data_IF_050191486771
#
_entry.id   IF_050191486771
#
_cell.length_a   1.000
_cell.length_b   1.000
_cell.length_c   1.000
_cell.angle_alpha   90.00
_cell.angle_beta   90.00
_cell.angle_gamma   90.00
#
_symmetry.space_group_name_H-M   'P 1'
#
loop_
_entity.id
_entity.type
_entity.pdbx_description
1 polymer ?
#
# COMPACT_ATOMS: atom_id res chain seq x y z
N UNK A 1 0.92 -31.69 45.18
CA UNK A 1 1.13 -33.10 44.81
C UNK A 1 0.19 -33.67 44.33
N UNK A 2 0.07 -34.46 42.90
CA UNK A 2 -0.20 -35.91 42.96
C UNK A 2 0.84 -37.24 42.92
N UNK A 3 0.43 -38.21 43.35
CA UNK A 3 1.56 -39.58 43.22
C UNK A 3 1.84 -40.03 42.00
N UNK A 4 3.31 -39.98 41.74
CA UNK A 4 3.32 -41.87 40.91
C UNK A 4 2.45 -42.78 41.35
N UNK A 5 2.30 -43.65 39.71
CA UNK A 5 3.43 -45.13 39.58
C UNK A 5 2.93 -45.48 38.13
N UNK A 6 4.28 -45.88 37.80
CA UNK A 6 4.86 -46.76 36.46
C UNK A 6 3.71 -48.29 36.02
N UNK A 7 4.03 -48.09 34.76
CA UNK A 7 3.93 -49.25 34.01
C UNK A 7 3.82 -50.59 33.95
N UNK A 8 3.51 -51.44 33.30
CA UNK A 8 3.40 -52.46 32.56
C UNK A 8 2.74 -53.25 31.31
N UNK A 9 3.61 -53.37 30.73
CA UNK A 9 3.67 -54.63 29.26
C UNK A 9 2.56 -55.66 29.51
N UNK A 10 1.94 -55.89 28.10
CA UNK A 10 2.18 -57.23 27.63
C UNK A 10 0.81 -57.14 26.47
N UNK A 11 1.51 -58.35 25.70
CA UNK A 11 0.96 -58.90 24.42
C UNK A 11 -0.08 -58.88 23.07
N UNK A 12 0.06 -59.06 22.37
CA UNK A 12 -0.51 -59.79 20.93
C UNK A 12 -0.52 -60.68 21.24
N UNK A 13 -1.78 -61.92 20.90
CA UNK A 13 -1.47 -62.34 19.26
C UNK A 13 -2.42 -62.23 18.39
N UNK A 14 -2.30 -62.81 16.92
CA UNK A 14 -2.42 -63.37 15.98
C UNK A 14 -3.98 -63.71 15.88
N UNK A 15 -4.82 -63.94 14.51
CA UNK A 15 -5.53 -64.79 13.99
C UNK A 15 -5.19 -64.82 12.66
N UNK A 16 -4.57 -65.75 12.31
CA UNK A 16 -4.84 -66.72 11.22
C UNK A 16 -5.14 -66.29 9.46
N UNK A 17 -4.23 -66.54 9.20
CA UNK A 17 -3.59 -67.85 7.66
C UNK A 17 -3.88 -67.09 6.58
N UNK A 18 -3.37 -67.74 5.11
CA UNK A 18 -3.11 -68.71 4.79
C UNK A 18 -1.84 -68.79 4.34
N UNK A 19 -0.40 -69.74 4.45
CA UNK A 19 -0.20 -70.91 3.08
C UNK A 19 0.22 -70.30 1.83
N UNK A 20 1.24 -70.72 1.27
CA UNK A 20 2.37 -71.66 1.27
C UNK A 20 2.98 -72.35 0.15
N UNK A 21 4.34 -73.04 0.15
CA UNK A 21 4.75 -73.92 -0.57
C UNK A 21 6.16 -73.01 -1.40
N UNK A 22 7.15 -73.23 -1.15
CA UNK A 22 8.01 -73.32 -2.24
C UNK A 22 8.10 -73.87 -3.43
N UNK A 23 8.51 -73.44 -4.31
CA UNK A 23 10.24 -74.32 -4.92
C UNK A 23 11.24 -73.37 -5.53
N UNK A 24 12.36 -73.99 -6.06
CA UNK A 24 13.39 -73.12 -6.06
C UNK A 24 13.51 -73.52 -8.01
N UNK A 25 14.47 -72.45 -8.45
CA UNK A 25 15.88 -73.02 -9.20
C UNK A 25 15.67 -72.15 -10.58
N UNK A 26 16.92 -71.23 -10.56
CA UNK A 26 17.53 -71.13 -12.02
C UNK A 26 17.18 -70.02 -12.61
N UNK A 27 18.48 -69.09 -12.81
CA UNK A 27 19.25 -68.57 -14.48
C UNK A 27 18.90 -66.80 -14.15
N UNK A 28 20.58 -66.72 -13.94
CA UNK A 28 20.82 -65.15 -14.26
C UNK A 28 20.00 -64.01 -15.20
N UNK A 29 20.30 -62.82 -14.87
CA UNK A 29 20.81 -62.11 -15.88
C UNK A 29 21.09 -60.56 -15.08
N UNK A 30 22.51 -60.47 -15.36
CA UNK A 30 22.59 -59.41 -14.74
C UNK A 30 22.13 -57.83 -15.36
N UNK A 31 21.63 -56.76 -14.71
CA UNK A 31 21.88 -55.66 -15.03
C UNK A 31 22.74 -54.64 -14.35
N UNK A 32 23.92 -54.52 -15.14
CA UNK A 32 23.91 -52.56 -15.58
C UNK A 32 23.90 -51.44 -14.23
N UNK A 33 25.09 -51.67 -13.07
CA UNK A 33 25.12 -50.05 -12.26
C UNK A 33 24.30 -48.75 -12.62
N UNK A 34 23.75 -47.99 -12.36
CA UNK A 34 23.01 -46.97 -13.07
C UNK A 34 23.35 -45.89 -11.64
N UNK A 35 24.23 -44.91 -11.82
CA UNK A 35 23.83 -43.90 -10.26
C UNK A 35 22.83 -43.49 -10.46
N UNK A 36 22.60 -43.50 -9.30
CA UNK A 36 20.64 -42.64 -9.03
C UNK A 36 20.92 -41.63 -8.56
N UNK A 37 21.07 -40.34 -9.37
CA UNK A 37 21.34 -38.95 -9.20
C UNK A 37 20.02 -38.10 -7.98
N UNK A 38 20.45 -37.72 -6.92
CA UNK A 38 19.49 -37.87 -5.95
C UNK A 38 19.71 -36.39 -5.89
N UNK A 39 18.02 -35.96 -6.45
CA UNK A 39 17.32 -34.81 -6.68
C UNK A 39 17.23 -33.99 -4.79
N UNK A 40 17.99 -33.46 -4.68
CA UNK A 40 18.03 -32.22 -3.48
C UNK A 40 16.46 -31.29 -3.58
N UNK A 41 15.48 -31.78 -3.60
CA UNK A 41 13.85 -30.96 -3.97
C UNK A 41 14.08 -29.61 -2.58
N UNK A 42 14.63 -29.06 -2.10
CA UNK A 42 14.91 -28.64 -1.00
C UNK A 42 15.14 -27.31 -1.65
N UNK A 43 16.02 -27.41 -3.05
CA UNK A 43 16.50 -25.78 -3.56
C UNK A 43 15.54 -25.59 -4.48
N UNK A 44 15.10 -26.37 -4.78
CA UNK A 44 13.74 -26.01 -5.73
C UNK A 44 12.65 -25.16 -5.10
N UNK A 45 12.59 -25.59 -3.88
CA UNK A 45 11.31 -24.53 -3.56
C UNK A 45 12.22 -22.90 -2.60
N UNK A 46 13.15 -23.00 -2.34
CA UNK A 46 13.84 -21.63 -2.21
C UNK A 46 13.96 -20.87 -3.51
N UNK A 47 13.59 -21.00 -4.38
CA UNK A 47 13.72 -20.23 -5.63
C UNK A 47 12.32 -19.97 -5.91
N UNK A 48 11.60 -20.16 -5.32
CA UNK A 48 10.43 -19.39 -5.84
C UNK A 48 9.69 -18.84 -4.68
N UNK A 49 10.68 -18.62 -3.34
CA UNK A 49 9.97 -17.42 -1.85
C UNK A 49 10.73 -16.66 -1.81
N UNK A 50 11.49 -16.21 -2.67
CA UNK A 50 12.18 -14.65 -2.54
C UNK A 50 11.05 -13.63 -4.36
N UNK A 51 10.51 -13.79 -4.23
CA UNK A 51 9.74 -12.63 -5.11
C UNK A 51 9.06 -12.03 -4.32
N UNK A 52 9.20 -10.62 -4.25
CA UNK A 52 7.98 -9.40 -3.39
C UNK A 52 7.81 -9.34 -1.85
N UNK A 53 8.96 -8.74 -1.15
CA UNK A 53 8.48 -8.16 -0.03
C UNK A 53 9.22 -6.35 -0.23
N UNK A 54 8.24 -6.35 -0.96
CA UNK A 54 8.21 -4.34 -1.45
C UNK A 54 6.92 -3.85 -1.50
N UNK A 55 5.92 -4.10 -1.03
CA UNK A 55 4.37 -3.27 -1.90
C UNK A 55 4.36 -2.17 -1.05
N UNK A 56 5.54 -0.87 -1.47
CA UNK A 56 5.36 0.45 -0.96
C UNK A 56 4.02 0.99 -1.75
N UNK A 57 3.59 1.04 -1.07
CA UNK A 57 2.13 1.85 -1.35
C UNK A 57 2.10 3.04 -1.67
N UNK A 58 2.36 3.64 -2.97
CA UNK A 58 2.92 4.63 -3.21
C UNK A 58 0.97 4.93 -3.95
N UNK A 59 1.00 6.08 -2.60
CA UNK A 59 -0.45 7.39 -3.74
C UNK A 59 0.75 7.59 -5.01
N UNK A 60 -0.40 8.07 -5.74
CA UNK A 60 -0.05 8.44 -6.66
C UNK A 60 0.39 10.03 -7.08
N UNK A 61 1.03 10.14 -6.25
CA UNK A 61 1.82 11.79 -6.29
C UNK A 61 2.10 11.94 -8.01
N UNK A 62 2.03 13.55 -8.18
CA UNK A 62 2.86 14.09 -9.17
C UNK A 62 3.73 13.15 -9.12
N UNK A 63 4.62 12.96 -10.63
CA UNK A 63 6.18 12.49 -10.10
C UNK A 63 6.94 13.31 -10.10
N UNK A 64 8.00 13.41 -9.39
CA UNK A 64 9.10 14.42 -9.53
C UNK A 64 9.53 14.46 -10.87
N UNK A 65 10.06 15.80 -11.03
CA UNK A 65 10.38 15.88 -12.39
C UNK A 65 9.32 16.29 -13.86
N UNK A 66 8.01 16.03 -13.29
CA UNK A 66 6.63 16.60 -13.93
C UNK A 66 6.36 14.72 -15.04
N UNK A 67 5.17 14.84 -15.44
CA UNK A 67 4.28 13.76 -15.67
C UNK A 67 4.91 12.58 -16.86
N UNK A 68 5.89 13.49 -17.74
CA UNK A 68 6.47 12.63 -19.00
C UNK A 68 7.95 12.70 -18.18
N UNK A 69 8.33 12.46 -17.11
CA UNK A 69 9.92 12.55 -16.90
C UNK A 69 10.40 11.01 -16.34
N UNK A 70 11.43 10.51 -17.27
CA UNK A 70 11.84 9.11 -17.55
C UNK A 70 11.35 8.18 -18.39
N UNK A 71 12.10 7.33 -18.86
CA UNK A 71 11.92 6.20 -20.04
C UNK A 71 10.71 5.04 -19.77
N UNK A 72 10.20 5.16 -18.68
CA UNK A 72 9.46 4.27 -18.02
C UNK A 72 8.09 5.17 -18.40
N UNK A 73 7.91 6.26 -18.39
CA UNK A 73 6.90 6.69 -19.00
C UNK A 73 6.52 6.57 -21.11
N UNK A 74 7.91 6.97 -21.52
CA UNK A 74 7.97 6.63 -23.11
C UNK A 74 7.94 4.87 -23.12
N UNK A 75 8.20 4.06 -22.33
CA UNK A 75 8.29 2.63 -22.56
C UNK A 75 6.72 2.38 -22.57
N UNK A 76 5.96 2.61 -21.56
CA UNK A 76 4.29 2.70 -21.81
C UNK A 76 3.61 3.68 -21.97
N UNK A 77 4.33 4.39 -23.16
CA UNK A 77 3.58 5.52 -23.79
C UNK A 77 2.26 5.01 -24.06
N UNK A 78 0.86 5.42 -23.82
CA UNK A 78 -0.40 5.37 -24.48
C UNK A 78 -1.10 4.23 -23.60
N UNK A 79 -0.67 3.66 -22.50
CA UNK A 79 -0.96 3.13 -21.52
C UNK A 79 -2.24 3.80 -20.63
N UNK A 80 -2.85 2.83 -19.79
CA UNK A 80 -3.85 3.91 -18.98
C UNK A 80 -3.67 2.61 -17.61
N UNK A 81 -4.23 3.45 -16.72
CA UNK A 81 -4.45 2.61 -15.15
C UNK A 81 -3.44 2.26 -14.69
N UNK A 82 -3.66 1.59 -13.21
CA UNK A 82 -2.80 1.40 -12.51
C UNK A 82 -1.42 0.17 -12.42
N UNK A 83 -1.60 -1.07 -13.53
CA UNK A 83 -0.50 -1.56 -13.77
C UNK A 83 0.42 -0.98 -14.78
N UNK A 84 -0.02 0.01 -15.39
CA UNK A 84 0.96 0.36 -16.77
C UNK A 84 2.19 1.89 -15.98
N UNK A 85 0.75 2.92 -14.75
CA UNK A 85 1.44 4.11 -14.16
C UNK A 85 2.67 2.86 -13.61
N UNK A 86 2.38 1.79 -12.64
CA UNK A 86 3.47 1.49 -11.85
C UNK A 86 4.32 0.77 -12.65
N UNK A 87 5.04 -0.31 -13.95
CA UNK A 87 5.24 -0.40 -14.25
C UNK A 87 6.53 0.47 -14.66
N UNK A 88 5.47 1.82 -15.68
CA UNK A 88 6.52 2.84 -15.45
C UNK A 88 6.97 3.67 -14.79
N UNK A 89 6.77 3.45 -13.37
CA UNK A 89 7.02 4.15 -12.36
C UNK A 89 8.43 3.36 -11.72
N UNK A 90 8.03 1.72 -11.86
CA UNK A 90 9.39 0.73 -11.46
C UNK A 90 10.34 1.20 -12.09
N UNK A 91 10.22 0.87 -13.00
CA UNK A 91 11.17 1.39 -14.66
C UNK A 91 12.10 2.33 -14.70
N UNK A 92 11.31 3.37 -13.88
CA UNK A 92 11.69 4.71 -13.61
C UNK A 92 13.02 4.84 -12.60
N UNK A 93 12.39 4.18 -11.04
CA UNK A 93 12.84 3.76 -10.23
C UNK A 93 13.97 3.16 -10.28
N UNK A 94 13.92 1.55 -10.71
CA UNK A 94 14.88 0.97 -10.96
C UNK A 94 15.94 1.72 -11.74
N UNK A 95 16.02 2.22 -12.89
CA UNK A 95 16.83 2.88 -13.71
C UNK A 95 17.34 3.93 -13.39
N UNK A 96 16.90 4.61 -12.39
CA UNK A 96 17.33 6.10 -11.57
C UNK A 96 17.47 7.25 -12.99
N UNK A 97 16.70 6.72 -14.02
CA UNK A 97 16.56 7.94 -15.45
C UNK A 97 15.59 9.25 -15.00
N UNK A 98 15.14 8.88 -14.05
CA UNK A 98 13.99 10.07 -13.78
C UNK A 98 15.26 11.32 -13.42
N UNK A 99 15.69 10.59 -11.92
CA UNK A 99 16.75 11.35 -11.19
C UNK A 99 18.14 11.75 -12.60
N UNK A 100 18.61 10.81 -12.71
CA UNK A 100 19.41 11.62 -13.57
C UNK A 100 19.16 12.57 -14.54
N UNK A 101 17.23 12.34 -15.42
CA UNK A 101 16.53 13.34 -16.45
C UNK A 101 16.34 14.67 -15.73
N UNK A 102 16.14 14.56 -13.98
CA UNK A 102 16.49 15.66 -13.85
C UNK A 102 17.52 16.69 -13.38
N UNK A 103 18.52 15.78 -13.02
CA UNK A 103 19.81 16.61 -12.63
C UNK A 103 20.70 16.88 -14.36
N UNK A 104 20.20 16.64 -15.29
CA UNK A 104 20.94 16.66 -16.47
C UNK A 104 20.33 17.63 -17.46
N UNK A 105 18.83 18.03 -16.90
CA UNK A 105 17.58 18.44 -17.84
C UNK A 105 17.20 17.49 -18.70
N UNK A 106 17.35 15.84 -18.73
CA UNK A 106 17.09 14.93 -19.78
C UNK A 106 15.99 14.57 -19.93
N UNK A 107 15.53 13.21 -20.54
CA UNK A 107 14.69 12.30 -20.29
C UNK A 107 13.07 12.95 -20.05
N UNK A 108 12.32 13.82 -20.70
CA UNK A 108 11.27 14.30 -20.49
C UNK A 108 11.50 15.75 -18.85
N UNK A 109 12.29 15.21 -18.36
CA UNK A 109 12.30 15.69 -16.65
C UNK A 109 12.38 17.55 -16.52
N UNK A 110 11.22 18.23 -16.12
CA UNK A 110 11.48 18.90 -15.74
C UNK A 110 11.03 19.61 -14.43
N UNK A 111 12.24 20.24 -13.65
CA UNK A 111 12.27 21.02 -12.46
C UNK A 111 11.69 22.53 -12.00
N UNK A 112 11.20 23.18 -13.10
CA UNK A 112 10.74 24.75 -12.75
C UNK A 112 9.33 24.57 -12.38
N UNK A 113 8.70 23.54 -12.63
CA UNK A 113 7.06 23.22 -11.93
C UNK A 113 7.65 23.43 -10.47
N UNK A 114 6.80 23.83 -9.10
CA UNK A 114 6.64 23.99 -7.72
C UNK A 114 5.89 22.13 -7.50
N UNK A 115 6.36 21.11 -7.10
CA UNK A 115 6.28 19.79 -6.70
C UNK A 115 4.78 20.03 -5.76
N UNK A 116 3.49 19.57 -5.95
CA UNK A 116 2.45 19.41 -5.63
C UNK A 116 2.08 18.21 -4.83
N UNK A 117 1.54 18.17 -3.43
CA UNK A 117 1.43 16.50 -3.15
C UNK A 117 -0.27 16.62 -3.52
N UNK A 118 -0.52 15.80 -4.07
CA UNK A 118 -2.02 15.53 -4.79
C UNK A 118 -2.92 14.53 -3.54
N UNK A 119 -2.08 14.19 -2.34
CA UNK A 119 -2.47 13.06 -1.62
C UNK A 119 -3.15 14.00 -0.25
N UNK A 120 -4.12 13.11 0.13
CA UNK A 120 -4.07 13.89 1.58
C UNK A 120 -3.60 13.87 2.50
N UNK A 121 -2.73 15.40 2.72
CA UNK A 121 -1.60 15.57 3.75
C UNK A 121 -1.62 15.40 4.99
N UNK A 122 -2.56 14.21 5.49
CA UNK A 122 -2.64 13.27 6.83
C UNK A 122 -1.86 13.88 8.23
N UNK A 123 -0.41 14.03 8.03
CA UNK A 123 0.65 14.93 8.73
C UNK A 123 0.21 16.37 9.20
N UNK A 124 -0.50 16.89 8.59
CA UNK A 124 -0.58 18.43 8.89
C UNK A 124 -1.70 18.45 9.36
N UNK A 125 -3.04 17.91 9.36
CA UNK A 125 -4.40 17.49 9.68
C UNK A 125 -4.11 17.30 11.22
N UNK A 126 -3.48 15.89 11.41
CA UNK A 126 -3.01 15.49 12.59
C UNK A 126 -2.28 16.34 13.92
N UNK A 127 -1.53 17.22 13.20
CA UNK A 127 -0.90 18.14 14.34
C UNK A 127 -1.38 19.16 14.57
N UNK A 128 -2.24 19.39 13.98
CA UNK A 128 -3.11 20.84 14.09
C UNK A 128 -4.48 20.81 14.14
N UNK A 129 -5.26 19.69 14.91
CA UNK A 129 -6.40 18.77 15.27
C UNK A 129 -6.75 20.41 16.51
N UNK A 130 -5.96 20.77 17.40
CA UNK A 130 -6.69 21.49 17.85
C UNK A 130 -6.71 22.75 18.11
N UNK A 131 -5.92 23.36 17.51
CA UNK A 131 -5.68 24.67 16.60
C UNK A 131 -7.15 24.77 15.19
N UNK A 132 -7.28 23.58 14.64
CA UNK A 132 -8.12 23.82 13.70
C UNK A 132 -9.51 23.67 14.35
N UNK A 133 -9.68 22.85 15.60
CA UNK A 133 -11.01 22.75 16.04
C UNK A 133 -11.06 24.60 16.88
N UNK A 134 -10.32 25.13 17.61
CA UNK A 134 -10.83 26.36 17.73
C UNK A 134 -10.96 27.44 16.54
N UNK A 135 -9.87 27.33 15.53
CA UNK A 135 -9.70 28.51 14.34
C UNK A 135 -11.42 28.22 14.03
N UNK A 136 -11.81 26.98 13.58
CA UNK A 136 -12.90 26.84 12.66
C UNK A 136 -14.19 27.29 14.05
N UNK A 137 -14.46 26.95 15.34
CA UNK A 137 -15.21 27.35 16.06
C UNK A 137 -14.91 29.05 15.98
N UNK A 138 -14.15 29.58 15.94
CA UNK A 138 -14.28 31.10 15.98
C UNK A 138 -14.69 31.32 14.15
N UNK A 139 -14.49 30.96 12.98
CA UNK A 139 -14.48 31.15 11.98
C UNK A 139 -13.55 32.06 11.36
N UNK A 140 -12.13 31.96 11.96
CA UNK A 140 -10.90 32.55 11.43
C UNK A 140 -9.59 31.79 12.36
N UNK A 141 -8.65 31.75 11.53
CA UNK A 141 -7.62 31.50 12.10
C UNK A 141 -6.41 30.98 11.58
N UNK A 142 -5.36 31.01 11.81
CA UNK A 142 -3.96 30.55 10.61
C UNK A 142 -4.21 28.67 10.61
N UNK A 143 -4.64 27.63 11.27
CA UNK A 143 -4.75 26.69 11.08
C UNK A 143 -6.11 26.47 9.88
N UNK A 144 -7.21 27.58 10.28
CA UNK A 144 -7.87 26.95 9.53
C UNK A 144 -7.82 27.26 7.92
N UNK A 145 -7.21 28.59 7.84
CA UNK A 145 -6.65 29.53 6.26
C UNK A 145 -5.80 27.81 5.92
N UNK A 146 -5.18 27.41 6.52
CA UNK A 146 -3.88 26.63 6.16
C UNK A 146 -4.41 25.18 5.69
N UNK A 147 -5.63 24.73 6.68
CA UNK A 147 -6.72 23.94 5.90
C UNK A 147 -7.43 23.50 4.93
N UNK A 148 -7.98 25.31 4.56
CA UNK A 148 -8.52 25.83 2.97
C UNK A 148 -7.36 25.35 2.08
N UNK A 149 -5.91 25.88 2.06
CA UNK A 149 -5.15 25.75 1.24
C UNK A 149 -4.64 24.29 1.02
N UNK A 150 -4.55 23.28 2.45
CA UNK A 150 -4.68 21.64 1.78
C UNK A 150 -5.81 21.45 0.70
N UNK A 151 -7.31 21.96 0.92
CA UNK A 151 -7.86 21.40 0.35
C UNK A 151 -8.08 22.05 -0.98
N UNK A 152 -7.14 23.20 -0.99
CA UNK A 152 -7.19 23.64 -2.51
C UNK A 152 -7.93 24.46 -3.03
N UNK A 153 -8.68 25.05 -1.78
CA UNK A 153 -9.35 26.27 -1.77
C UNK A 153 -8.83 27.36 -2.50
N UNK A 154 -9.83 28.18 -3.23
CA UNK A 154 -8.96 29.24 -3.82
C UNK A 154 -9.17 30.42 -3.14
N UNK A 155 -8.37 31.34 -3.16
CA UNK A 155 -8.51 32.22 -2.72
C UNK A 155 -9.57 33.56 -2.30
N UNK A 156 -10.59 33.47 -2.86
CA UNK A 156 -11.55 34.33 -3.49
C UNK A 156 -12.64 33.30 -2.22
N UNK A 157 -12.30 32.47 -2.22
CA UNK A 157 -13.67 31.50 -1.40
C UNK A 157 -12.83 31.04 -0.16
N UNK A 158 -12.24 31.46 0.04
CA UNK A 158 -11.70 31.00 2.02
C UNK A 158 -11.97 32.08 2.68
N UNK A 159 -12.72 32.96 3.00
CA UNK A 159 -13.66 33.58 3.71
C UNK A 159 -15.48 32.98 3.73
N UNK A 160 -15.58 32.27 2.49
CA UNK A 160 -17.01 31.91 2.90
C UNK A 160 -16.75 30.31 2.70
N UNK A 161 -15.82 29.54 2.77
CA UNK A 161 -15.35 28.19 3.71
C UNK A 161 -15.23 28.45 4.80
N UNK A 162 -14.70 29.07 5.73
CA UNK A 162 -14.46 29.68 6.89
C UNK A 162 -15.68 29.91 8.00
N UNK A 163 -16.57 30.54 7.60
CA UNK A 163 -17.85 30.99 7.79
C UNK A 163 -18.71 29.40 7.43
N UNK A 164 -19.01 29.08 6.53
CA UNK A 164 -19.38 27.73 6.42
C UNK A 164 -19.10 26.68 7.37
N UNK A 165 -17.67 26.01 8.02
CA UNK A 165 -17.05 25.38 8.28
C UNK A 165 -17.54 25.65 9.81
N UNK A 166 -17.53 27.18 10.10
CA UNK A 166 -17.94 27.84 11.60
C UNK A 166 -19.25 27.36 11.71
N UNK A 167 -19.98 27.54 10.79
CA UNK A 167 -21.95 27.45 11.32
C UNK A 167 -21.99 25.92 11.13
N UNK A 168 -21.28 25.15 10.28
CA UNK A 168 -21.52 24.03 10.16
C UNK A 168 -20.35 23.09 11.70
N UNK A 169 -19.76 23.48 12.30
CA UNK A 169 -18.42 23.36 13.40
C UNK A 169 -19.09 22.34 14.44
N UNK A 170 -20.27 22.22 14.89
CA UNK A 170 -20.76 21.22 15.79
C UNK A 170 -21.15 19.57 14.69
N UNK A 171 -20.86 19.76 13.08
CA UNK A 171 -21.24 18.70 12.37
C UNK A 171 -19.87 17.99 12.22
N UNK A 172 -18.96 18.97 12.16
CA UNK A 172 -18.01 18.66 11.79
C UNK A 172 -16.60 17.42 12.70
N UNK A 173 -16.92 18.97 13.73
CA UNK A 173 -16.55 17.97 15.17
C UNK A 173 -17.43 17.25 16.05
N UNK A 174 -18.31 16.52 15.74
CA UNK A 174 -19.37 15.69 16.18
C UNK A 174 -19.25 15.45 17.55
N UNK A 175 -17.83 15.02 17.78
CA UNK A 175 -17.56 13.73 19.32
C UNK A 175 -16.34 14.58 19.68
N UNK A 176 -16.13 13.99 21.27
CA UNK A 176 -15.14 14.56 21.87
C UNK A 176 -13.51 13.73 21.05
N UNK A 177 -13.74 12.78 20.62
CA UNK A 177 -13.02 11.61 20.22
C UNK A 177 -12.98 11.60 18.48
N UNK A 178 -13.20 12.94 18.25
CA UNK A 178 -13.02 12.81 16.76
C UNK A 178 -11.46 13.14 16.03
N UNK A 179 -11.31 11.91 14.87
CA UNK A 179 -9.94 11.88 14.28
C UNK A 179 -9.94 12.39 13.04
N UNK A 180 -8.72 13.06 13.03
CA UNK A 180 -8.26 13.92 11.92
C UNK A 180 -9.39 13.45 10.52
N UNK A 181 -10.14 12.22 10.52
CA UNK A 181 -10.60 11.61 8.83
C UNK A 181 -11.83 11.74 9.22
N UNK A 182 -12.45 11.69 10.87
CA UNK A 182 -13.87 12.22 10.70
C UNK A 182 -14.00 13.40 10.47
N UNK A 183 -13.19 14.99 11.04
CA UNK A 183 -13.05 16.25 10.48
C UNK A 183 -13.12 16.42 9.07
N UNK A 184 -12.41 15.80 8.39
CA UNK A 184 -11.91 15.84 7.13
C UNK A 184 -13.51 15.37 6.27
N UNK A 185 -13.51 13.93 6.57
CA UNK A 185 -14.75 13.35 5.96
C UNK A 185 -16.17 14.30 6.20
N UNK A 186 -16.49 15.25 7.42
CA UNK A 186 -17.57 15.58 7.31
C UNK A 186 -17.46 16.92 7.47
N UNK A 187 -16.01 17.15 6.80
CA UNK A 187 -16.12 19.14 6.29
C UNK A 187 -16.49 18.80 4.84
N UNK A 188 -16.09 17.34 4.19
CA UNK A 188 -16.38 17.36 2.58
C UNK A 188 -17.59 17.02 2.48
N UNK A 189 -18.53 16.63 2.99
CA UNK A 189 -19.71 16.48 3.29
C UNK A 189 -20.23 17.72 3.51
N UNK A 190 -19.91 18.79 4.37
CA UNK A 190 -20.47 20.08 4.36
C UNK A 190 -20.12 20.55 3.13
N UNK A 191 -19.16 20.89 2.46
CA UNK A 191 -18.90 21.25 1.32
C UNK A 191 -19.42 20.83 0.08
N UNK A 192 -20.02 19.79 -0.21
CA UNK A 192 -20.59 19.11 -1.07
C UNK A 192 -22.17 19.73 -0.80
N UNK A 193 -22.59 20.13 0.00
CA UNK A 193 -24.07 20.82 0.10
C UNK A 193 -23.75 22.29 -0.08
N UNK A 194 -22.79 23.00 -0.16
CA UNK A 194 -22.94 24.45 -0.74
C UNK A 194 -22.62 24.34 -1.58
N UNK A 195 -23.49 25.35 -2.82
CA UNK A 195 -23.27 25.83 -4.51
C UNK A 195 -22.17 25.97 -4.50
N UNK A 196 -21.62 26.95 -3.86
CA UNK A 196 -20.31 27.39 -4.06
C UNK A 196 -18.55 26.75 -3.79
N UNK A 197 -18.76 25.98 -3.13
CA UNK A 197 -17.86 24.94 -2.05
C UNK A 197 -17.83 23.27 -3.15
N UNK A 198 -19.21 22.83 -3.12
CA UNK A 198 -19.03 21.63 -3.59
C UNK A 198 -17.99 21.22 -4.58
N UNK A 199 -17.12 22.44 -5.52
CA UNK A 199 -16.13 22.06 -6.60
C UNK A 199 -14.56 21.43 -5.47
N UNK A 200 -14.73 21.93 -4.43
CA UNK A 200 -14.04 21.31 -3.21
C UNK A 200 -13.78 20.23 -3.02
N UNK A 201 -14.83 19.41 -3.04
CA UNK A 201 -15.57 18.50 -1.98
C UNK A 201 -14.85 16.78 -3.15
N UNK A 202 -14.09 17.03 -4.09
CA UNK A 202 -13.65 16.13 -5.36
C UNK A 202 -12.52 16.42 -5.21
N UNK A 203 -11.79 17.42 -5.39
CA UNK A 203 -10.40 17.20 -4.88
C UNK A 203 -9.51 16.44 -3.80
N UNK A 204 -9.49 15.29 -3.71
CA UNK A 204 -8.72 14.43 -2.43
C UNK A 204 -7.77 13.65 -2.88
#
# INVERSE_FOLDING_TARGET
MPKLQTARLELIPAHWRFKGLLSQSLGGQNPVHWYAHKENKAMKRILLGTLFTAVSINAMAQAPGGPDCGWGNMLFEGQRGTPAHFLASSTNGTSGNATFGMTSGTNGCSTNASLTYGGKSWFAMNGMMNELSEDMAKGNGEALTTYAVVLGVAPEDRAHFAAVTHEHFQQIFSKADVTAEDVHTNTLAVLKSDPRLAKYATQA
#
